data_IF_603060480480
#
_entry.id   IF_603060480480
#
_cell.length_a   1.000
_cell.length_b   1.000
_cell.length_c   1.000
_cell.angle_alpha   90.00
_cell.angle_beta   90.00
_cell.angle_gamma   90.00
#
_symmetry.space_group_name_H-M   'P 1'
#
loop_
_entity.id
_entity.type
_entity.pdbx_description
1 polymer ?
#
# COMPACT_ATOMS: atom_id res chain seq x y z
N UNK A 1 -10.70 27.62 1.61
CA UNK A 1 -10.52 26.97 -0.18
C UNK A 1 -11.56 26.00 -0.18
N UNK A 2 -12.53 26.23 -0.69
CA UNK A 2 -13.10 24.95 -1.60
C UNK A 2 -12.30 23.70 -2.36
N UNK A 3 -12.30 22.95 -1.89
CA UNK A 3 -11.19 21.52 -3.06
C UNK A 3 -12.48 20.63 -3.58
N UNK A 4 -12.21 20.80 -4.72
CA UNK A 4 -12.82 20.48 -5.55
C UNK A 4 -12.57 18.89 -5.58
N UNK A 5 -12.93 17.72 -5.81
CA UNK A 5 -12.52 16.30 -5.83
C UNK A 5 -12.53 16.22 -7.16
N UNK A 6 -12.25 15.11 -7.14
CA UNK A 6 -12.50 14.16 -8.97
C UNK A 6 -13.33 13.74 -9.21
N UNK A 7 -13.90 14.19 -10.87
CA UNK A 7 -15.04 13.74 -10.93
C UNK A 7 -15.94 11.77 -10.44
N UNK A 8 -14.94 11.30 -10.14
CA UNK A 8 -15.59 10.27 -9.68
C UNK A 8 -14.45 9.51 -8.60
N UNK A 9 -13.68 10.38 -7.62
CA UNK A 9 -12.95 10.50 -6.77
C UNK A 9 -11.99 9.26 -7.02
N UNK A 10 -11.38 9.04 -7.80
CA UNK A 10 -10.01 8.43 -8.96
C UNK A 10 -8.74 9.15 -8.02
N UNK A 11 -8.83 9.75 -8.11
CA UNK A 11 -7.72 10.59 -7.61
C UNK A 11 -7.51 10.61 -6.00
N UNK A 12 -8.21 10.74 -5.51
CA UNK A 12 -8.52 10.45 -3.78
C UNK A 12 -7.86 9.17 -3.51
N UNK A 13 -8.96 8.20 -4.23
CA UNK A 13 -8.38 6.62 -4.38
C UNK A 13 -6.22 6.41 -4.61
N UNK A 14 -6.26 7.23 -5.45
CA UNK A 14 -5.12 6.64 -5.97
C UNK A 14 -3.91 7.47 -5.17
N UNK A 15 -4.49 8.44 -4.41
CA UNK A 15 -3.66 9.57 -3.91
C UNK A 15 -3.56 8.66 -2.42
N UNK A 16 -4.27 7.98 -2.00
CA UNK A 16 -4.52 6.99 -0.97
C UNK A 16 -3.65 5.98 -0.98
N UNK A 17 -3.95 4.90 -2.56
CA UNK A 17 -3.05 4.06 -2.90
C UNK A 17 -1.72 4.34 -2.62
N UNK A 18 -1.28 5.33 -3.27
CA UNK A 18 0.52 5.96 -3.66
C UNK A 18 0.73 5.95 -1.57
N UNK A 19 0.25 6.62 -1.04
CA UNK A 19 0.72 6.50 0.16
C UNK A 19 0.76 5.42 1.01
N UNK A 20 -0.57 4.56 0.67
CA UNK A 20 0.08 3.15 1.36
C UNK A 20 1.49 2.28 0.82
N UNK A 21 1.63 2.61 -0.40
CA UNK A 21 2.96 1.95 -0.79
C UNK A 21 4.24 2.34 -0.53
N UNK A 22 4.10 3.95 -0.68
CA UNK A 22 5.49 4.74 -0.21
C UNK A 22 5.98 4.30 1.09
N UNK A 23 4.32 4.35 2.37
CA UNK A 23 4.68 3.90 3.95
C UNK A 23 5.28 2.61 3.83
N UNK A 24 4.59 1.31 3.03
CA UNK A 24 5.17 0.22 2.80
C UNK A 24 6.52 -0.18 2.05
N UNK A 25 7.07 0.91 1.35
CA UNK A 25 8.54 0.92 0.41
C UNK A 25 9.52 1.20 2.04
N UNK A 26 8.86 2.61 3.01
CA UNK A 26 9.66 2.85 3.97
C UNK A 26 9.55 2.09 5.02
N UNK A 27 8.59 1.53 5.43
CA UNK A 27 8.82 -0.03 6.26
C UNK A 27 9.58 -0.83 6.20
N UNK A 28 9.85 -1.61 4.42
CA UNK A 28 10.57 -2.55 3.75
C UNK A 28 11.79 -1.84 4.56
N UNK A 29 12.60 -0.26 4.07
CA UNK A 29 13.70 0.34 3.71
C UNK A 29 14.64 0.69 5.22
N UNK A 30 13.16 1.22 6.47
CA UNK A 30 13.61 1.56 7.23
C UNK A 30 12.86 1.09 8.74
N UNK A 31 12.48 0.04 8.78
CA UNK A 31 11.45 -0.72 9.84
C UNK A 31 10.57 0.58 10.36
N UNK A 32 9.88 1.17 9.60
CA UNK A 32 8.79 2.05 10.17
C UNK A 32 7.85 1.35 10.24
N UNK A 33 7.37 1.48 11.58
CA UNK A 33 5.56 0.89 11.58
C UNK A 33 4.54 1.16 10.39
N UNK A 34 4.14 -0.14 9.51
CA UNK A 34 3.28 0.03 8.54
C UNK A 34 1.97 -0.58 9.10
N UNK A 35 1.29 1.11 9.78
CA UNK A 35 0.26 1.31 9.93
C UNK A 35 -0.68 1.88 9.84
N UNK A 36 -0.71 1.71 8.28
CA UNK A 36 -1.78 2.46 7.62
C UNK A 36 -3.67 1.53 7.92
N UNK A 37 -4.39 2.71 7.85
CA UNK A 37 -6.15 2.54 8.73
C UNK A 37 -6.13 2.23 10.22
N UNK A 38 -5.03 2.65 10.47
CA UNK A 38 -5.16 2.06 12.06
C UNK A 38 -5.73 3.56 13.02
N UNK A 39 -6.72 2.93 14.31
CA UNK A 39 -7.36 4.53 14.92
C UNK A 39 -6.75 5.15 15.91
N UNK A 40 -5.71 4.64 16.72
CA UNK A 40 -5.00 5.41 17.39
C UNK A 40 -4.05 6.53 17.12
N UNK A 41 -3.94 7.26 16.02
CA UNK A 41 -3.27 7.92 15.58
C UNK A 41 -1.93 7.70 14.53
N UNK A 42 -1.77 6.36 14.60
CA UNK A 42 -0.63 5.47 13.39
C UNK A 42 -0.86 5.79 12.21
N UNK A 43 -1.63 6.17 11.99
CA UNK A 43 -2.19 6.34 10.13
C UNK A 43 -1.90 7.11 9.59
N UNK A 44 -0.28 6.91 8.75
CA UNK A 44 0.19 7.76 8.20
C UNK A 44 -0.84 7.98 6.94
N UNK A 45 -1.47 7.35 6.58
CA UNK A 45 -2.77 7.70 5.36
C UNK A 45 -3.93 7.99 5.56
N UNK A 46 -4.23 8.50 7.40
CA UNK A 46 -5.18 9.34 7.45
C UNK A 46 -6.04 9.98 6.54
N UNK A 47 -5.19 11.31 6.01
CA UNK A 47 -5.67 12.17 5.35
C UNK A 47 -6.26 12.12 3.99
N UNK A 48 -5.52 11.13 3.20
CA UNK A 48 -5.60 10.43 2.09
C UNK A 48 -6.96 9.43 2.20
N UNK A 49 -7.20 9.04 3.18
CA UNK A 49 -8.16 8.08 3.29
C UNK A 49 -9.65 8.67 3.04
N UNK A 50 -9.46 9.85 4.48
CA UNK A 50 -10.40 10.71 4.80
C UNK A 50 -10.87 11.43 3.63
N UNK A 51 -9.54 11.74 2.32
CA UNK A 51 -9.84 12.55 1.34
C UNK A 51 -11.34 11.50 0.15
N UNK A 52 -10.87 10.37 -0.10
CA UNK A 52 -11.64 9.20 -0.87
C UNK A 52 -13.34 9.02 0.14
N UNK A 53 -13.22 8.99 1.17
CA UNK A 53 -14.27 8.66 1.98
C UNK A 53 -15.22 10.28 1.72
N UNK A 54 -14.95 11.35 1.75
CA UNK A 54 -15.44 12.61 1.74
C UNK A 54 -15.62 12.43 0.25
N UNK A 55 -14.87 12.76 -0.78
CA UNK A 55 -15.52 12.33 -2.49
C UNK A 55 -16.35 11.73 -2.17
N UNK A 56 -16.12 10.65 -1.58
CA UNK A 56 -17.65 9.64 -1.94
C UNK A 56 -18.70 9.73 -1.47
N UNK A 57 -19.18 10.63 -0.43
CA UNK A 57 -19.67 10.84 0.64
C UNK A 57 -20.42 12.09 -0.17
N UNK A 58 -19.60 13.33 -1.13
CA UNK A 58 -20.51 14.08 -1.82
C UNK A 58 -21.13 13.40 -3.12
N UNK A 59 -20.38 12.33 -3.60
CA UNK A 59 -20.77 11.97 -4.58
C UNK A 59 -21.83 11.10 -3.99
N UNK A 60 -22.53 10.66 -3.63
CA UNK A 60 -23.69 9.95 -2.73
C UNK A 60 -24.95 11.07 -2.43
N UNK A 61 -24.43 12.18 -2.11
CA UNK A 61 -25.04 13.42 -1.62
C UNK A 61 -25.72 14.00 -3.47
N UNK A 62 -24.95 14.29 -4.30
CA UNK A 62 -25.14 13.98 -5.02
C UNK A 62 -26.10 13.45 -6.39
N UNK A 63 -26.13 12.14 -5.86
CA UNK A 63 -26.73 11.24 -6.32
C UNK A 63 -25.89 10.39 -7.59
N UNK A 64 -24.49 10.24 -7.62
CA UNK A 64 -23.73 10.13 -8.40
C UNK A 64 -23.25 8.67 -8.83
N UNK A 65 -23.98 7.59 -7.56
CA UNK A 65 -23.38 6.51 -7.27
C UNK A 65 -23.20 5.29 -7.98
N UNK A 66 -23.26 5.32 -9.23
CA UNK A 66 -22.96 4.19 -10.19
C UNK A 66 -21.44 4.04 -10.89
N UNK A 67 -20.70 4.73 -10.83
CA UNK A 67 -19.21 4.25 -11.33
C UNK A 67 -18.56 3.49 -10.10
N UNK A 68 -17.86 2.61 -10.86
CA UNK A 68 -16.75 2.14 -10.25
C UNK A 68 -15.65 2.82 -10.58
N UNK A 69 -14.67 2.67 -9.49
CA UNK A 69 -13.36 3.60 -9.54
C UNK A 69 -12.10 2.88 -9.87
N UNK A 70 -11.93 2.23 -11.31
CA UNK A 70 -10.83 1.39 -11.63
C UNK A 70 -10.27 2.37 -11.56
N UNK A 71 -8.76 1.63 -10.93
CA UNK A 71 -7.29 2.28 -10.99
C UNK A 71 -7.00 1.87 -12.05
N UNK A 72 -6.34 2.78 -13.12
CA UNK A 72 -5.08 2.18 -14.32
C UNK A 72 -4.42 1.96 -13.75
N UNK A 73 -3.63 1.42 -14.37
CA UNK A 73 -2.10 0.92 -13.42
C UNK A 73 -1.55 1.95 -14.44
N UNK A 74 -0.32 2.59 -13.40
CA UNK A 74 0.23 3.88 -13.77
C UNK A 74 1.00 3.60 -14.44
N UNK A 75 1.28 4.00 -15.76
CA UNK A 75 2.67 3.72 -17.14
C UNK A 75 3.58 4.06 -16.43
N UNK A 76 4.69 3.77 -15.50
CA UNK A 76 5.75 4.52 -15.69
C UNK A 76 6.76 4.13 -16.55
N UNK A 77 7.48 5.41 -16.87
CA UNK A 77 8.39 5.20 -17.80
C UNK A 77 10.02 5.02 -17.02
N UNK A 78 10.11 3.84 -17.09
CA UNK A 78 11.61 3.52 -16.32
C UNK A 78 11.86 2.65 -16.13
N UNK A 79 12.97 1.80 -16.25
CA UNK A 79 13.18 0.47 -15.78
C UNK A 79 12.66 0.18 -14.51
N UNK A 80 11.70 -0.58 -14.66
CA UNK A 80 10.76 -1.21 -13.19
C UNK A 80 11.60 -1.25 -11.88
N UNK A 81 11.47 -0.68 -10.76
CA UNK A 81 12.03 -0.60 -9.94
C UNK A 81 12.02 -2.22 -9.15
N UNK A 82 12.53 -2.74 -8.32
CA UNK A 82 12.54 -4.15 -7.71
C UNK A 82 11.36 -3.87 -7.06
N UNK A 83 11.07 -5.59 -7.35
CA UNK A 83 9.68 -5.45 -6.63
C UNK A 83 8.32 -4.71 -7.07
N UNK A 84 8.40 -3.80 -7.87
CA UNK A 84 7.26 -3.12 -8.26
C UNK A 84 6.19 -4.03 -8.79
N UNK A 85 6.03 -5.32 -9.05
CA UNK A 85 4.65 -6.08 -9.24
C UNK A 85 4.16 -6.19 -8.27
N UNK A 86 4.96 -6.72 -7.34
CA UNK A 86 4.62 -7.46 -6.02
C UNK A 86 3.81 -5.55 -5.08
N UNK A 87 4.49 -4.64 -5.33
CA UNK A 87 3.94 -2.83 -4.86
C UNK A 87 2.70 -3.12 -5.11
N UNK A 88 2.65 -3.06 -6.48
CA UNK A 88 1.25 -2.99 -7.79
C UNK A 88 0.30 -3.92 -6.97
N UNK A 89 0.38 -5.35 -6.64
CA UNK A 89 -0.98 -5.94 -6.29
C UNK A 89 -1.38 -6.01 -5.20
N UNK A 90 0.16 -5.66 -4.04
CA UNK A 90 -0.43 -4.59 -2.45
C UNK A 90 -1.60 -3.41 -2.63
N UNK A 91 -0.85 -2.51 -3.66
CA UNK A 91 -1.66 -1.36 -3.98
C UNK A 91 -3.56 -1.33 -4.27
N UNK A 92 -3.11 -2.59 -5.14
CA UNK A 92 -5.07 -3.14 -5.73
C UNK A 92 -5.30 -4.02 -4.67
N UNK A 93 -4.96 -4.36 -4.03
CA UNK A 93 -5.66 -5.05 -2.81
C UNK A 93 -6.11 -3.64 -1.82
N UNK A 94 -5.38 -2.78 -1.19
CA UNK A 94 -5.58 -1.35 -0.66
C UNK A 94 -7.09 -0.24 -1.17
N UNK A 95 -6.75 -0.29 -2.62
CA UNK A 95 -7.87 0.36 -2.91
C UNK A 95 -9.10 -1.12 -3.06
N UNK A 96 -9.18 -1.99 -3.65
CA UNK A 96 -10.08 -3.00 -3.27
C UNK A 96 -10.80 -2.84 -1.90
N UNK A 97 -9.80 -2.87 -0.83
CA UNK A 97 -10.62 -3.03 0.84
C UNK A 97 -10.54 -1.45 1.02
N UNK A 98 -10.50 -0.29 1.03
CA UNK A 98 -10.98 1.39 0.68
C UNK A 98 -12.45 1.07 0.06
N UNK A 99 -12.47 0.58 -1.09
CA UNK A 99 -13.80 0.82 -1.94
C UNK A 99 -15.00 -0.46 -1.58
N UNK A 100 -14.49 -1.03 -0.70
CA UNK A 100 -15.40 -1.99 0.29
C UNK A 100 -16.14 -1.60 1.40
N UNK A 101 -14.84 -0.92 2.04
CA UNK A 101 -15.56 -0.42 3.42
C UNK A 101 -16.35 0.84 3.13
N UNK A 102 -16.37 1.46 1.79
CA UNK A 102 -17.05 2.40 1.61
C UNK A 102 -18.46 2.36 1.24
N UNK A 103 -18.51 1.16 0.21
CA UNK A 103 -19.90 0.53 -0.17
C UNK A 103 -20.66 -0.79 0.96
N UNK A 104 -19.89 -0.90 1.45
CA UNK A 104 -20.48 -1.82 2.51
C UNK A 104 -20.51 -1.56 3.86
N UNK A 105 -19.86 -0.53 4.31
CA UNK A 105 -19.69 -0.14 5.93
C UNK A 105 -18.77 -0.98 6.24
N UNK A 106 -17.68 -1.80 5.78
CA UNK A 106 -16.61 -2.50 6.41
C UNK A 106 -15.37 -2.02 7.24
N UNK A 107 -15.33 -2.72 8.45
CA UNK A 107 -13.91 -1.95 8.57
C UNK A 107 -13.19 -1.87 7.45
N UNK A 108 -12.08 -1.05 7.28
CA UNK A 108 -11.03 -0.86 6.61
C UNK A 108 -10.12 -1.55 6.81
N UNK A 109 -9.18 -2.20 5.98
CA UNK A 109 -8.29 -3.56 6.30
C UNK A 109 -7.43 -3.70 7.26
N UNK A 110 -6.95 -2.50 8.23
CA UNK A 110 -6.35 -2.76 9.44
C UNK A 110 -7.29 -2.66 10.46
N UNK A 111 -8.55 -1.91 10.47
CA UNK A 111 -9.02 -1.72 11.33
C UNK A 111 -9.61 -3.20 11.98
N UNK A 112 -9.47 -2.86 13.11
CA UNK A 112 -9.94 -4.34 13.98
C UNK A 112 -9.19 -5.54 14.68
N UNK A 113 -7.43 -5.12 13.98
CA UNK A 113 -6.30 -6.19 14.26
C UNK A 113 -6.71 -6.67 13.17
N UNK A 114 -7.32 -6.91 12.01
CA UNK A 114 -6.93 -7.89 10.85
C UNK A 114 -6.19 -7.25 9.86
N UNK A 115 -5.28 -7.98 9.11
CA UNK A 115 -4.34 -7.34 7.99
C UNK A 115 -5.16 -8.03 6.59
N UNK A 116 -5.97 -7.40 6.15
CA UNK A 116 -7.10 -7.71 4.67
C UNK A 116 -5.96 -7.94 3.93
N UNK A 117 -4.81 -7.67 3.83
CA UNK A 117 -3.63 -7.71 2.37
C UNK A 117 -2.29 -8.26 3.18
N UNK A 118 -2.34 -8.72 4.39
CA UNK A 118 -1.24 -9.35 4.73
C UNK A 118 -0.37 -10.15 3.56
N UNK A 119 -1.30 -11.26 3.19
CA UNK A 119 -0.65 -12.14 1.62
C UNK A 119 0.22 -10.64 0.86
N UNK A 120 -0.50 -9.72 0.03
CA UNK A 120 0.38 -9.16 -0.82
C UNK A 120 1.14 -8.28 -0.29
N UNK A 121 1.20 -7.82 1.08
CA UNK A 121 2.14 -6.92 1.91
C UNK A 121 3.35 -7.96 2.24
N UNK A 122 3.32 -8.85 2.47
CA UNK A 122 4.12 -10.30 2.71
C UNK A 122 4.98 -10.50 1.40
N UNK A 123 3.96 -10.48 0.21
CA UNK A 123 4.89 -10.90 -0.73
C UNK A 123 5.81 -9.54 -1.29
N UNK A 124 5.34 -9.07 -0.99
CA UNK A 124 6.19 -7.42 -1.28
C UNK A 124 7.60 -7.31 -0.25
N UNK A 125 7.40 -7.61 0.83
CA UNK A 125 8.23 -7.46 1.91
C UNK A 125 9.43 -8.78 1.83
N UNK A 126 8.56 -9.98 1.38
CA UNK A 126 9.36 -10.98 0.66
C UNK A 126 10.52 -10.66 -0.85
N UNK A 127 9.81 -10.49 -1.43
CA UNK A 127 10.55 -9.99 -2.72
C UNK A 127 11.69 -8.76 -2.75
N UNK A 128 11.30 -7.84 -1.84
CA UNK A 128 12.38 -7.03 -1.33
C UNK A 128 13.80 -7.56 -0.75
N UNK A 129 13.08 -8.16 0.25
CA UNK A 129 14.46 -9.23 1.41
C UNK A 129 15.39 -9.80 0.14
N UNK A 130 14.97 -10.42 -0.92
CA UNK A 130 15.14 -11.47 -2.13
C UNK A 130 16.12 -10.41 -2.69
N UNK A 131 15.62 -9.15 -2.99
CA UNK A 131 16.55 -8.23 -3.91
C UNK A 131 17.36 -7.97 -3.21
N UNK A 132 17.30 -7.82 -1.98
CA UNK A 132 18.39 -6.97 -1.19
C UNK A 132 19.68 -7.67 -0.67
N UNK A 133 19.17 -8.73 -0.56
CA UNK A 133 20.13 -9.82 -0.63
C UNK A 133 21.00 -10.11 -1.47
N UNK A 134 20.93 -9.51 -2.54
CA UNK A 134 21.23 -10.17 -3.86
C UNK A 134 21.03 -11.41 -4.71
N UNK A 135 20.30 -12.14 -4.02
CA UNK A 135 19.38 -13.21 -4.66
C UNK A 135 18.67 -13.10 -6.05
N UNK A 136 18.97 -12.00 -6.55
CA UNK A 136 18.82 -11.65 -8.02
C UNK A 136 19.27 -12.40 -8.51
N UNK A 137 19.62 -13.01 -9.70
CA UNK A 137 20.64 -13.60 -10.94
C UNK A 137 21.84 -12.82 -11.01
N UNK A 138 22.39 -11.95 -10.48
CA UNK A 138 23.68 -11.05 -11.29
C UNK A 138 24.80 -10.91 -10.24
N UNK A 139 25.60 -11.66 -10.14
CA UNK A 139 26.69 -11.73 -9.03
C UNK A 139 27.53 -10.50 -8.89
N UNK A 140 27.14 -9.82 -7.99
CA UNK A 140 28.39 -9.26 -7.30
C UNK A 140 28.06 -8.18 -5.97
N UNK A 141 28.79 -8.99 -5.00
CA UNK A 141 29.26 -8.14 -3.87
C UNK A 141 28.77 -8.27 -2.52
N UNK A 142 30.15 -8.99 -1.57
CA UNK A 142 30.46 -9.29 -0.20
C UNK A 142 30.23 -8.23 0.41
N UNK A 143 29.13 -6.79 0.10
CA UNK A 143 29.70 -5.73 0.86
C UNK A 143 28.44 -4.97 1.46
N UNK A 144 27.88 -6.17 2.18
CA UNK A 144 26.06 -4.84 3.09
C UNK A 144 25.44 -6.21 4.11
N UNK A 145 26.17 -7.20 4.45
CA UNK A 145 25.10 -8.14 5.03
C UNK A 145 24.80 -7.90 6.96
N UNK A 146 25.98 -7.39 7.22
CA UNK A 146 25.36 -6.71 8.67
C UNK A 146 24.06 -5.61 8.80
N UNK A 147 24.44 -4.78 7.87
CA UNK A 147 23.48 -3.40 7.42
C UNK A 147 22.11 -3.36 7.21
N UNK A 148 22.18 -4.41 6.28
CA UNK A 148 21.63 -5.53 5.70
C UNK A 148 20.16 -6.53 6.57
N UNK A 149 21.01 -7.01 7.16
CA UNK A 149 20.38 -7.94 8.76
C UNK A 149 19.50 -7.41 9.67
N UNK A 150 19.93 -5.94 9.90
CA UNK A 150 19.73 -4.85 10.90
C UNK A 150 18.48 -4.40 9.88
N UNK A 151 18.74 -4.21 8.76
CA UNK A 151 17.33 -3.32 8.07
C UNK A 151 16.10 -4.08 7.91
N UNK A 152 16.66 -5.83 8.10
CA UNK A 152 15.39 -6.31 7.68
C UNK A 152 14.94 -7.54 8.82
N UNK A 153 15.88 -7.48 9.52
CA UNK A 153 15.44 -7.97 10.82
C UNK A 153 14.05 -7.84 11.49
N UNK A 154 13.46 -6.71 10.93
CA UNK A 154 11.94 -6.10 11.54
C UNK A 154 10.85 -7.03 10.61
N UNK A 155 11.03 -6.77 9.32
CA UNK A 155 10.21 -7.65 8.77
C UNK A 155 9.76 -9.03 8.75
N UNK A 156 8.48 -8.99 9.03
CA UNK A 156 7.71 -10.40 9.82
C UNK A 156 7.97 -11.37 8.83
N UNK A 157 8.99 -11.49 7.84
CA UNK A 157 9.03 -12.20 6.44
C UNK A 157 8.67 -14.07 7.57
N UNK A 158 7.86 -14.55 7.91
CA UNK A 158 7.92 -15.96 7.81
C UNK A 158 8.38 -16.88 7.12
N UNK A 159 9.53 -17.01 6.94
CA UNK A 159 10.05 -18.20 5.58
C UNK A 159 9.65 -19.35 5.83
N UNK A 160 9.32 -20.09 4.86
CA UNK A 160 9.01 -21.23 4.58
C UNK A 160 9.66 -22.05 5.27
N UNK A 161 9.88 -22.59 6.44
CA UNK A 161 10.42 -23.14 7.30
C UNK A 161 11.20 -24.87 5.93
N UNK A 162 12.37 -24.74 5.56
CA UNK A 162 12.59 -25.97 4.61
C UNK A 162 13.31 -26.52 6.09
#
# INVERSE_FOLDING_TARGET
MDRYFSANCREELQGHVNCAKVFLEQHVKFGTPYLPGSDDGADPCRTTRSLYMKCMQERKIHGLDGDKVALSLAQFSGPPKPCEMELSMHGTCVANQLERTQKLGEKYWTQGGEDRCLVTRANYEQCMFRSLRGDSDSGNSSWQSAELEKNIGHLQVKLPNK
#
